data_IF_156460151569
#
_entry.id   IF_156460151569
#
_cell.length_a   1.000
_cell.length_b   1.000
_cell.length_c   1.000
_cell.angle_alpha   90.00
_cell.angle_beta   90.00
_cell.angle_gamma   90.00
#
_symmetry.space_group_name_H-M   'P 1'
#
loop_
_entity.id
_entity.type
_entity.pdbx_description
1 polymer ?
#
# COMPACT_ATOMS: atom_id res chain seq x y z
N UNK A 1 14.10 -4.58 9.51
CA UNK A 1 14.74 -3.53 8.22
C UNK A 1 15.49 -3.96 8.07
N UNK A 2 16.31 -3.71 6.87
CA UNK A 2 17.25 -4.69 5.73
C UNK A 2 18.71 -4.83 6.97
N UNK A 3 19.00 -3.68 7.46
CA UNK A 3 20.45 -3.48 8.24
C UNK A 3 20.49 -4.42 9.51
N UNK A 4 18.72 -4.49 9.89
CA UNK A 4 18.73 -5.17 11.43
C UNK A 4 18.52 -6.99 10.67
N UNK A 5 18.42 -7.11 9.85
CA UNK A 5 19.03 -9.02 9.02
C UNK A 5 20.10 -9.08 8.59
N UNK A 6 21.31 -8.31 8.47
CA UNK A 6 22.30 -8.34 8.12
C UNK A 6 23.10 -8.53 9.37
N UNK A 7 22.47 -7.47 10.36
CA UNK A 7 23.15 -7.47 11.95
C UNK A 7 23.19 -9.10 12.23
N UNK A 8 21.66 -9.62 12.73
CA UNK A 8 21.67 -10.58 13.11
C UNK A 8 22.41 -11.84 12.76
N UNK A 9 22.32 -11.74 10.95
CA UNK A 9 23.23 -12.27 10.20
C UNK A 9 24.53 -13.07 11.04
N UNK A 10 25.07 -11.34 10.78
CA UNK A 10 26.52 -11.36 11.45
C UNK A 10 27.48 -11.82 12.60
N UNK A 11 26.11 -11.48 13.46
CA UNK A 11 26.08 -12.19 15.13
C UNK A 11 25.67 -13.65 15.53
N UNK A 12 25.50 -13.93 14.16
CA UNK A 12 24.72 -15.29 14.08
C UNK A 12 23.56 -15.88 15.32
N UNK A 13 22.73 -14.62 15.14
CA UNK A 13 21.58 -14.21 15.76
C UNK A 13 20.31 -15.09 14.74
N UNK A 14 19.26 -15.71 15.48
CA UNK A 14 18.13 -15.97 14.46
C UNK A 14 17.31 -14.41 14.21
N UNK A 15 16.63 -14.38 13.41
CA UNK A 15 15.54 -13.24 13.17
C UNK A 15 14.07 -14.02 12.59
N UNK A 16 13.04 -12.95 12.85
CA UNK A 16 11.68 -12.93 11.94
C UNK A 16 11.55 -11.98 11.48
N UNK A 17 10.94 -12.07 9.99
CA UNK A 17 10.56 -10.90 9.39
C UNK A 17 8.82 -10.55 9.16
N UNK A 18 8.72 -10.04 9.71
CA UNK A 18 7.47 -8.86 9.69
C UNK A 18 6.96 -8.26 8.58
N UNK A 19 6.44 -8.91 7.18
CA UNK A 19 6.33 -8.20 6.01
C UNK A 19 4.75 -7.99 6.05
N UNK A 20 5.05 -6.63 6.23
CA UNK A 20 3.68 -5.84 6.22
C UNK A 20 2.46 -5.26 5.13
N UNK A 21 3.02 -5.59 4.18
CA UNK A 21 2.03 -6.17 2.87
C UNK A 21 1.74 -7.13 2.43
N UNK A 22 0.66 -7.13 1.25
CA UNK A 22 0.63 -8.25 0.87
C UNK A 22 1.47 -9.41 0.64
N UNK A 23 1.33 -11.04 0.40
CA UNK A 23 1.35 -11.97 0.21
C UNK A 23 1.83 -12.05 -1.30
N UNK A 24 1.07 -11.77 -1.97
CA UNK A 24 1.09 -11.02 -3.21
C UNK A 24 1.86 -10.20 -4.17
N UNK A 25 2.16 -8.99 -3.15
CA UNK A 25 3.30 -7.74 -3.78
C UNK A 25 4.67 -8.39 -3.33
N UNK A 26 4.51 -9.01 -2.18
CA UNK A 26 6.03 -9.98 -1.67
C UNK A 26 6.61 -10.81 -2.93
N UNK A 27 5.44 -11.89 -3.83
CA UNK A 27 5.85 -12.57 -4.86
C UNK A 27 6.19 -11.33 -6.05
N UNK A 28 5.73 -10.36 -5.93
CA UNK A 28 5.51 -8.87 -6.81
C UNK A 28 6.84 -8.38 -7.10
N UNK A 29 7.76 -8.61 -5.88
CA UNK A 29 9.18 -8.04 -5.36
C UNK A 29 9.96 -8.83 -6.00
N UNK A 30 10.14 -10.07 -5.28
CA UNK A 30 10.72 -11.23 -5.00
C UNK A 30 11.07 -11.34 -6.60
N UNK A 31 10.30 -11.54 -7.94
CA UNK A 31 10.57 -12.12 -8.98
C UNK A 31 11.47 -10.56 -9.75
N UNK A 32 11.74 -9.40 -9.01
CA UNK A 32 12.28 -8.44 -9.92
C UNK A 32 13.60 -8.43 -10.76
N UNK A 33 14.11 -10.00 -10.47
CA UNK A 33 15.15 -9.85 -11.18
C UNK A 33 14.53 -11.07 -12.63
N UNK A 34 13.48 -11.73 -12.25
CA UNK A 34 13.07 -12.35 -13.51
C UNK A 34 12.38 -11.13 -14.60
N UNK A 35 11.95 -9.98 -14.26
CA UNK A 35 11.89 -8.91 -15.14
C UNK A 35 12.89 -8.57 -15.58
N UNK A 36 14.01 -8.46 -14.79
CA UNK A 36 15.29 -7.63 -15.52
C UNK A 36 15.58 -9.29 -16.53
N UNK A 37 15.88 -10.08 -16.30
CA UNK A 37 16.25 -10.96 -17.56
C UNK A 37 14.91 -11.17 -18.57
N UNK A 38 14.07 -10.52 -18.62
CA UNK A 38 12.98 -10.92 -19.54
C UNK A 38 13.60 -9.01 -20.69
N UNK A 39 13.96 -8.35 -19.88
CA UNK A 39 14.05 -6.70 -20.37
C UNK A 39 13.47 -5.78 -20.45
N UNK A 40 12.04 -6.31 -19.26
CA UNK A 40 11.40 -4.85 -18.87
C UNK A 40 11.78 -4.61 -18.18
N UNK A 41 12.80 -4.56 -17.33
CA UNK A 41 13.08 -3.17 -16.62
C UNK A 41 14.82 -4.01 -16.33
N UNK A 42 15.56 -3.16 -15.76
CA UNK A 42 15.45 -1.40 -14.88
C UNK A 42 14.82 -0.96 -16.65
N UNK A 43 14.29 0.33 -16.09
CA UNK A 43 13.16 1.10 -17.84
C UNK A 43 14.45 2.01 -18.11
N UNK A 44 14.90 2.54 -19.48
CA UNK A 44 15.62 3.61 -19.33
C UNK A 44 15.35 4.85 -19.01
N UNK A 45 14.51 4.88 -19.95
CA UNK A 45 13.87 6.22 -19.63
C UNK A 45 12.39 6.25 -19.16
N UNK A 46 11.43 7.43 -18.51
CA UNK A 46 10.20 7.52 -18.20
C UNK A 46 9.21 7.31 -19.40
N UNK A 47 9.60 7.73 -20.45
CA UNK A 47 8.92 7.64 -21.83
C UNK A 47 8.72 6.55 -22.42
N UNK A 48 9.46 5.35 -21.85
CA UNK A 48 9.26 4.19 -21.78
C UNK A 48 7.73 3.54 -21.67
N UNK A 49 7.46 4.45 -20.65
CA UNK A 49 6.10 3.93 -19.88
C UNK A 49 4.57 4.56 -19.87
N UNK A 50 4.72 4.08 -21.48
CA UNK A 50 3.35 3.76 -22.30
C UNK A 50 2.68 3.04 -21.62
N UNK A 51 1.46 3.69 -21.90
CA UNK A 51 -0.14 2.70 -21.47
C UNK A 51 -0.21 1.08 -22.20
N UNK A 52 0.56 1.79 -23.34
CA UNK A 52 0.81 -0.31 -23.99
C UNK A 52 1.90 -1.15 -23.42
N UNK A 53 3.15 -0.52 -22.95
CA UNK A 53 4.03 -0.69 -22.29
C UNK A 53 4.05 -1.64 -21.07
N UNK A 54 3.29 -0.46 -20.20
CA UNK A 54 2.68 -0.77 -18.76
C UNK A 54 1.54 -1.96 -19.28
N UNK A 55 0.89 -2.25 -20.52
CA UNK A 55 0.12 -3.74 -20.29
C UNK A 55 0.74 -4.99 -21.20
N UNK A 56 1.99 -4.79 -20.91
CA UNK A 56 2.87 -5.89 -21.68
C UNK A 56 2.81 -6.90 -20.58
N UNK A 57 1.71 -8.29 -21.36
CA UNK A 57 2.18 -9.35 -19.84
C UNK A 57 3.10 -10.04 -19.73
N UNK A 58 3.32 -10.46 -18.62
CA UNK A 58 4.28 -10.89 -17.87
C UNK A 58 3.74 -12.61 -17.40
N UNK A 59 3.91 -13.26 -18.46
CA UNK A 59 3.49 -14.87 -18.31
C UNK A 59 4.72 -15.62 -17.43
N UNK A 60 4.48 -16.55 -16.64
CA UNK A 60 4.89 -17.80 -16.39
C UNK A 60 6.24 -17.28 -14.87
N UNK A 61 5.20 -16.65 -14.57
CA UNK A 61 5.24 -16.20 -12.92
C UNK A 61 5.00 -16.98 -11.79
N UNK A 62 6.02 -17.56 -11.09
CA UNK A 62 5.78 -18.63 -10.07
C UNK A 62 4.73 -17.74 -9.10
N UNK A 63 3.49 -18.27 -8.91
CA UNK A 63 2.92 -17.79 -7.81
C UNK A 63 2.21 -16.49 -8.25
N UNK A 64 1.91 -16.22 -9.03
CA UNK A 64 1.41 -15.08 -9.81
C UNK A 64 0.99 -14.71 -11.32
N UNK A 65 -0.62 -14.64 -11.47
CA UNK A 65 -1.54 -15.29 -12.46
C UNK A 65 -1.90 -14.35 -12.82
N UNK A 66 -2.09 -13.89 -14.73
CA UNK A 66 -2.63 -12.59 -15.21
C UNK A 66 -2.20 -11.56 -14.85
N UNK A 67 -0.40 -11.27 -14.52
CA UNK A 67 0.09 -9.85 -14.74
C UNK A 67 0.41 -9.24 -15.67
N UNK A 68 0.21 -7.82 -15.72
CA UNK A 68 0.91 -7.15 -16.55
C UNK A 68 1.94 -6.51 -15.87
N UNK A 69 3.30 -5.65 -16.63
CA UNK A 69 3.84 -5.08 -15.71
C UNK A 69 3.07 -3.72 -15.24
N UNK A 70 2.09 -2.99 -15.39
CA UNK A 70 1.47 -1.70 -14.40
C UNK A 70 1.06 -2.93 -13.39
N UNK A 71 0.94 -4.34 -13.00
CA UNK A 71 0.40 -4.79 -11.98
C UNK A 71 1.77 -4.85 -10.92
N UNK A 72 2.92 -4.33 -11.52
CA UNK A 72 4.23 -4.77 -10.02
C UNK A 72 4.15 -3.33 -9.68
N UNK A 73 4.55 -3.38 -8.39
CA UNK A 73 4.91 -1.96 -7.89
C UNK A 73 5.62 -1.10 -8.37
N UNK A 74 5.23 0.07 -8.43
CA UNK A 74 6.07 1.67 -9.61
C UNK A 74 7.58 1.30 -9.13
N UNK A 75 7.80 0.80 -8.02
CA UNK A 75 9.82 1.05 -7.40
C UNK A 75 10.26 0.38 -8.36
N UNK A 76 9.90 -0.37 -9.71
CA UNK A 76 10.24 -1.19 -10.73
C UNK A 76 10.74 -0.68 -12.11
N UNK A 77 9.95 0.82 -11.78
CA UNK A 77 9.57 1.70 -12.89
C UNK A 77 10.33 2.97 -13.06
N UNK A 78 11.90 3.08 -11.77
CA UNK A 78 12.53 4.35 -11.94
C UNK A 78 13.44 3.93 -13.25
N UNK A 79 14.06 4.85 -13.43
CA UNK A 79 15.40 4.82 -14.61
C UNK A 79 16.27 5.04 -13.99
N UNK A 80 16.12 5.26 -12.41
CA UNK A 80 17.47 5.47 -11.51
C UNK A 80 18.31 4.36 -11.09
N UNK A 81 19.17 4.06 -11.67
CA UNK A 81 20.11 2.82 -11.30
C UNK A 81 20.40 2.60 -9.88
N UNK A 82 20.82 3.63 -8.91
CA UNK A 82 20.05 3.69 -7.65
C UNK A 82 19.40 4.08 -6.85
N UNK A 83 17.86 3.64 -7.97
CA UNK A 83 16.67 3.95 -7.38
C UNK A 83 16.75 3.20 -5.81
N UNK A 84 16.40 4.18 -4.50
CA UNK A 84 16.37 3.50 -3.23
C UNK A 84 15.21 2.57 -2.80
N UNK A 85 14.14 2.61 -3.16
CA UNK A 85 12.88 1.59 -3.13
C UNK A 85 13.03 0.63 -3.70
N UNK A 86 13.72 0.73 -5.34
CA UNK A 86 13.74 -0.52 -5.84
C UNK A 86 14.85 -1.00 -4.92
N UNK A 87 16.05 -1.31 -4.65
CA UNK A 87 16.97 -1.94 -3.68
C UNK A 87 16.36 -2.35 -2.53
N UNK A 88 15.70 -1.61 -1.91
CA UNK A 88 15.35 -1.41 -0.59
C UNK A 88 14.07 -2.51 -1.30
N UNK A 89 13.63 -3.02 -1.53
CA UNK A 89 12.30 -3.93 -1.89
C UNK A 89 13.05 -5.32 -2.50
N UNK A 90 13.89 -5.16 -3.51
CA UNK A 90 14.73 -6.47 -3.85
C UNK A 90 15.53 -6.69 -2.56
N UNK A 91 16.18 -6.12 -1.74
CA UNK A 91 17.18 -6.27 -0.48
C UNK A 91 16.03 -7.23 0.60
N UNK A 92 14.77 -6.47 0.96
CA UNK A 92 14.04 -7.43 2.00
C UNK A 92 13.32 -8.39 1.67
N UNK A 93 13.00 -8.81 -0.07
CA UNK A 93 12.77 -10.36 -0.22
C UNK A 93 13.70 -11.16 -0.53
N UNK A 94 14.89 -10.82 -0.86
CA UNK A 94 16.29 -11.84 -1.13
C UNK A 94 16.26 -12.30 0.28
N UNK A 95 16.46 -11.62 1.21
CA UNK A 95 16.99 -11.92 2.07
C UNK A 95 16.00 -12.48 3.28
N UNK A 96 14.49 -12.45 2.92
CA UNK A 96 13.48 -13.16 4.06
C UNK A 96 13.77 -15.05 3.68
N UNK A 97 14.76 -15.50 2.85
CA UNK A 97 14.96 -16.99 2.56
C UNK A 97 15.94 -17.26 3.85
N UNK A 98 16.86 -16.04 4.57
CA UNK A 98 17.82 -16.46 5.43
C UNK A 98 17.26 -16.28 6.87
N UNK A 99 15.46 -15.68 6.87
CA UNK A 99 15.21 -15.29 8.17
C UNK A 99 14.75 -17.02 8.83
N UNK A 100 13.93 -16.98 9.84
CA UNK A 100 13.84 -18.28 10.86
C UNK A 100 12.84 -18.57 10.88
N UNK A 101 11.84 -17.57 10.50
CA UNK A 101 10.39 -17.69 9.85
C UNK A 101 9.77 -16.68 9.11
N UNK A 102 9.05 -16.26 8.24
CA UNK A 102 8.44 -15.08 7.48
C UNK A 102 7.02 -14.84 8.73
N UNK A 103 6.85 -13.40 8.52
CA UNK A 103 5.09 -13.28 8.82
C UNK A 103 4.71 -12.52 8.11
N UNK A 104 3.25 -12.76 7.82
CA UNK A 104 3.04 -11.90 6.54
C UNK A 104 1.33 -11.20 7.50
N UNK A 105 1.39 -9.74 7.15
CA UNK A 105 0.07 -9.63 7.95
C UNK A 105 -1.16 -10.00 6.72
N UNK A 106 -1.93 -11.14 6.61
CA UNK A 106 -2.26 -11.43 6.19
C UNK A 106 -3.06 -12.87 6.65
N UNK A 107 -4.39 -13.69 6.02
CA UNK A 107 -4.75 -14.87 6.21
C UNK A 107 -5.24 -15.66 4.98
N UNK A 108 -4.92 -17.27 5.62
CA UNK A 108 -5.38 -18.28 4.29
C UNK A 108 -6.53 -18.25 3.38
N UNK A 109 -7.70 -17.67 3.91
CA UNK A 109 -8.34 -17.51 2.99
C UNK A 109 -8.58 -16.32 2.23
N UNK A 110 -7.57 -15.37 2.70
CA UNK A 110 -7.11 -14.25 1.36
C UNK A 110 -6.57 -14.17 0.42
N UNK A 111 -5.12 -15.27 0.81
CA UNK A 111 -3.62 -14.90 -0.06
C UNK A 111 -3.26 -16.58 0.64
N UNK A 112 -3.92 -17.70 0.63
CA UNK A 112 -3.10 -19.09 0.94
C UNK A 112 -2.45 -19.85 -0.23
N UNK A 113 -2.86 -19.36 -1.74
CA UNK A 113 -2.13 -19.84 -2.53
C UNK A 113 -0.96 -19.24 -2.91
N UNK A 114 -0.57 -17.74 -2.43
CA UNK A 114 0.46 -16.70 -2.59
C UNK A 114 1.48 -17.21 -1.66
N UNK A 115 0.88 -17.50 -0.38
CA UNK A 115 1.51 -17.98 0.89
C UNK A 115 2.47 -19.37 0.23
N UNK A 116 1.78 -20.23 0.06
CA UNK A 116 2.04 -21.68 -0.44
C UNK A 116 3.35 -21.19 -1.66
N UNK A 117 2.98 -20.56 -2.19
CA UNK A 117 3.94 -19.97 -3.85
C UNK A 117 5.18 -19.19 -3.13
N UNK A 118 4.81 -18.52 -2.03
CA UNK A 118 6.29 -18.06 -1.08
C UNK A 118 6.84 -18.89 -0.27
N UNK A 119 6.43 -19.95 -0.01
CA UNK A 119 7.58 -20.90 0.35
C UNK A 119 7.87 -21.84 -0.45
N UNK A 120 6.95 -22.16 -1.54
CA UNK A 120 7.72 -22.75 -2.87
C UNK A 120 8.78 -21.83 -3.54
N UNK A 121 8.93 -20.74 -3.16
CA UNK A 121 10.24 -19.81 -4.01
C UNK A 121 11.20 -19.94 -2.98
N UNK A 122 11.61 -21.18 -1.60
CA UNK A 122 12.58 -20.86 -0.93
C UNK A 122 12.34 -20.27 0.82
N UNK A 123 11.02 -20.09 0.88
CA UNK A 123 11.16 -19.16 1.87
C UNK A 123 10.94 -20.01 3.16
N UNK A 124 11.74 -19.95 4.72
CA UNK A 124 10.96 -20.65 5.66
C UNK A 124 9.54 -20.53 6.30
N UNK A 125 9.17 -21.34 7.06
CA UNK A 125 7.79 -21.18 7.40
C UNK A 125 6.58 -20.13 7.38
N UNK A 126 6.01 -19.83 6.57
CA UNK A 126 5.35 -18.63 6.31
C UNK A 126 4.32 -18.50 7.46
N UNK A 127 4.12 -17.38 8.50
CA UNK A 127 2.72 -17.45 9.05
C UNK A 127 2.12 -16.44 8.54
N UNK A 128 0.67 -16.36 8.68
CA UNK A 128 -0.52 -15.61 8.53
C UNK A 128 -0.78 -15.60 9.70
N UNK A 129 -1.03 -13.93 10.16
CA UNK A 129 -1.06 -13.41 11.41
C UNK A 129 -2.55 -12.54 11.81
N UNK A 130 -2.28 -12.12 10.08
CA UNK A 130 -3.46 -10.63 9.76
C UNK A 130 -5.01 -11.01 10.06
N UNK A 131 -5.59 -9.85 10.24
CA UNK A 131 -5.30 -8.69 10.03
C UNK A 131 -5.13 -8.21 11.45
N UNK A 132 -3.52 -7.85 11.73
CA UNK A 132 -2.98 -7.45 12.55
C UNK A 132 -4.01 -6.26 13.82
N UNK A 133 -4.55 -5.55 12.96
CA UNK A 133 -5.61 -4.37 13.39
C UNK A 133 -6.98 -4.91 14.08
N UNK A 134 -6.99 -6.02 14.19
CA UNK A 134 -7.90 -6.67 14.66
C UNK A 134 -7.68 -7.48 16.11
N UNK A 135 -6.47 -8.06 16.03
CA UNK A 135 -5.49 -8.24 17.29
C UNK A 135 -5.06 -7.27 18.31
N UNK A 136 -5.96 -5.86 18.05
CA UNK A 136 -4.97 -4.89 19.23
C UNK A 136 -6.30 -5.27 19.95
N UNK A 137 -5.97 -5.11 21.41
CA UNK A 137 -7.14 -5.20 21.90
C UNK A 137 -8.01 -3.79 22.16
N UNK A 138 -9.31 -3.68 21.74
CA UNK A 138 -10.27 -2.91 22.36
C UNK A 138 -10.64 -2.22 23.58
N UNK A 139 -10.24 -2.83 24.27
CA UNK A 139 -10.53 -2.90 26.15
C UNK A 139 -9.34 -3.30 26.79
N UNK A 140 -8.75 -2.71 27.35
CA UNK A 140 -7.38 -3.39 28.64
C UNK A 140 -6.91 -2.32 28.70
N UNK A 141 -5.91 -2.84 29.87
CA UNK A 141 -4.30 -1.48 30.16
C UNK A 141 -3.72 -1.10 28.81
N UNK A 142 -3.26 -1.62 27.45
CA UNK A 142 -3.08 -1.41 26.68
C UNK A 142 -3.95 -0.48 25.74
N UNK A 143 -5.28 -0.47 26.08
CA UNK A 143 -6.31 0.60 25.50
C UNK A 143 -5.45 1.77 25.41
N UNK A 144 -4.41 2.22 26.36
CA UNK A 144 -3.95 3.55 26.16
C UNK A 144 -2.75 3.69 24.68
N UNK A 145 -2.36 2.59 24.37
CA UNK A 145 -1.99 2.16 23.17
C UNK A 145 -2.84 2.99 21.97
N UNK A 146 -2.73 4.44 21.70
CA UNK A 146 -3.54 4.63 20.38
C UNK A 146 -2.37 4.40 18.98
N UNK A 147 -3.48 3.09 18.56
CA UNK A 147 -2.47 3.02 17.37
C UNK A 147 -2.44 4.27 15.94
N UNK A 148 -3.06 5.37 16.05
CA UNK A 148 -2.86 6.26 15.50
C UNK A 148 -2.17 7.08 16.56
N UNK A 149 -1.14 7.87 15.66
CA UNK A 149 0.08 8.83 15.84
C UNK A 149 -0.79 10.63 16.60
N UNK A 150 -1.25 10.49 15.57
CA UNK A 150 -2.67 11.81 16.08
C UNK A 150 -3.90 11.72 16.79
N UNK A 151 -4.28 12.80 17.43
CA UNK A 151 -5.45 13.22 18.33
C UNK A 151 -6.56 12.81 17.24
N UNK A 152 -7.04 11.59 17.79
CA UNK A 152 -8.59 11.46 16.67
C UNK A 152 -9.80 13.26 16.48
N UNK A 153 -10.22 13.33 15.54
CA UNK A 153 -11.23 14.28 15.28
C UNK A 153 -12.57 13.76 15.87
N UNK A 154 -13.01 14.77 17.07
CA UNK A 154 -14.26 14.08 17.37
C UNK A 154 -15.26 14.61 16.20
N UNK A 155 -15.11 15.05 15.41
CA UNK A 155 -16.47 15.71 14.41
C UNK A 155 -16.95 14.63 13.45
N UNK A 156 -16.24 13.68 13.06
CA UNK A 156 -16.80 12.66 12.24
C UNK A 156 -17.30 12.04 12.40
N UNK A 157 -17.28 10.97 13.78
CA UNK A 157 -18.20 9.78 14.63
C UNK A 157 -19.22 10.49 14.54
N UNK A 158 -19.78 12.05 15.42
CA UNK A 158 -21.05 12.56 15.26
C UNK A 158 -21.94 12.33 13.95
N UNK A 159 -20.74 13.12 12.84
CA UNK A 159 -21.79 13.13 11.75
C UNK A 159 -22.16 12.05 10.62
N UNK A 160 -21.28 10.89 11.27
CA UNK A 160 -21.31 9.45 10.80
C UNK A 160 -22.93 8.68 11.43
N UNK A 161 -22.97 9.10 12.42
CA UNK A 161 -24.22 8.39 13.72
C UNK A 161 -25.50 9.44 13.08
N UNK A 162 -25.30 10.28 12.22
CA UNK A 162 -26.53 11.26 11.87
C UNK A 162 -26.73 10.36 10.28
N UNK A 163 -25.91 9.40 9.59
CA UNK A 163 -26.60 8.66 8.56
C UNK A 163 -27.08 7.29 8.87
N UNK A 164 -27.62 6.98 7.07
CA UNK A 164 -27.85 5.37 7.17
C UNK A 164 -27.10 4.78 7.25
N UNK A 165 -26.34 3.44 7.79
CA UNK A 165 -25.68 2.07 7.89
C UNK A 165 -25.30 1.70 6.06
N UNK A 166 -24.13 2.20 5.91
CA UNK A 166 -23.07 1.48 4.67
C UNK A 166 -23.34 2.75 3.75
N UNK A 167 -23.81 3.99 4.16
CA UNK A 167 -24.28 4.94 3.01
C UNK A 167 -23.58 6.44 2.22
N UNK A 168 -22.55 5.84 3.64
CA UNK A 168 -21.45 6.89 3.20
C UNK A 168 -20.25 6.34 2.70
N UNK A 169 -19.52 6.76 1.57
CA UNK A 169 -18.04 6.48 0.80
C UNK A 169 -17.20 7.15 1.93
N UNK A 170 -16.14 6.43 2.42
CA UNK A 170 -15.15 7.36 3.26
C UNK A 170 -14.17 7.03 2.56
N UNK A 171 -13.15 8.39 2.11
CA UNK A 171 -12.33 7.87 1.35
C UNK A 171 -10.55 8.67 1.69
N UNK A 172 -10.14 7.87 1.80
CA UNK A 172 -8.39 8.64 2.38
C UNK A 172 -7.56 7.92 1.77
N UNK A 173 -5.90 8.91 0.98
CA UNK A 173 -5.42 8.50 0.82
C UNK A 173 -3.76 8.09 1.02
N UNK A 174 -4.22 8.20 2.80
CA UNK A 174 -3.37 7.39 3.66
C UNK A 174 -2.50 8.80 3.92
N UNK A 175 -0.78 8.57 4.27
CA UNK A 175 0.07 9.06 5.06
C UNK A 175 0.93 9.56 3.57
N UNK A 176 0.85 9.38 2.57
CA UNK A 176 2.23 8.88 1.48
C UNK A 176 1.90 9.22 0.50
N UNK A 177 0.61 9.18 -0.09
CA UNK A 177 0.42 9.15 -1.23
C UNK A 177 -0.13 11.19 -1.09
N UNK A 178 0.75 11.24 -2.77
CA UNK A 178 0.47 12.89 -3.32
C UNK A 178 -0.31 13.22 -4.65
N UNK A 179 -1.36 13.67 -4.86
CA UNK A 179 -1.83 14.05 -6.13
C UNK A 179 -1.51 15.52 -6.37
N UNK A 180 -1.25 15.70 -7.89
CA UNK A 180 -1.64 16.99 -8.63
C UNK A 180 -2.91 18.29 -7.96
N UNK A 181 -3.10 19.60 -8.27
CA UNK A 181 -4.26 20.02 -7.87
C UNK A 181 -5.81 19.97 -8.61
N UNK A 182 -4.94 19.35 -10.21
CA UNK A 182 -5.68 18.87 -10.72
C UNK A 182 -6.28 17.52 -10.74
N UNK A 183 -5.70 16.82 -10.44
CA UNK A 183 -6.45 15.21 -10.14
C UNK A 183 -7.52 15.55 -8.59
N UNK A 184 -6.69 16.49 -7.60
CA UNK A 184 -7.42 17.34 -6.35
C UNK A 184 -9.18 17.87 -7.07
N UNK A 185 -8.82 18.62 -7.57
CA UNK A 185 -9.97 18.82 -8.30
C UNK A 185 -11.14 17.88 -9.04
N UNK A 186 -10.69 17.12 -9.94
CA UNK A 186 -11.11 16.31 -11.01
C UNK A 186 -11.87 15.21 -9.66
N UNK A 187 -11.37 14.62 -8.82
CA UNK A 187 -11.92 14.13 -7.94
C UNK A 187 -12.73 14.32 -6.61
N UNK A 188 -12.76 15.96 -6.38
CA UNK A 188 -13.68 16.93 -5.43
C UNK A 188 -15.29 16.44 -7.16
N UNK A 189 -15.03 16.98 -8.02
CA UNK A 189 -16.49 17.29 -8.96
C UNK A 189 -16.87 15.58 -9.18
N UNK A 190 -16.03 14.75 -9.28
CA UNK A 190 -16.45 13.12 -8.80
C UNK A 190 -17.42 12.84 -8.17
N UNK A 191 -16.57 13.41 -6.50
CA UNK A 191 -17.65 13.14 -5.28
C UNK A 191 -18.75 13.56 -5.59
N UNK A 192 -18.72 14.72 -5.80
CA UNK A 192 -19.71 15.90 -5.51
C UNK A 192 -21.03 15.41 -6.93
N UNK A 193 -20.53 15.31 -8.29
CA UNK A 193 -21.68 14.47 -8.81
C UNK A 193 -22.18 13.06 -8.40
N UNK A 194 -21.39 12.13 -7.76
CA UNK A 194 -22.00 11.05 -7.10
C UNK A 194 -22.76 11.09 -6.43
N UNK A 195 -23.35 11.91 -6.27
CA UNK A 195 -25.38 12.16 -5.34
C UNK A 195 -24.40 11.54 -4.02
N UNK A 196 -23.65 10.99 -3.28
CA UNK A 196 -23.52 9.76 -2.27
C UNK A 196 -22.92 11.02 -1.11
N UNK A 197 -23.50 10.62 0.34
CA UNK A 197 -22.76 10.89 1.10
C UNK A 197 -20.77 10.53 1.28
N UNK A 198 -20.50 11.66 1.59
CA UNK A 198 -18.92 11.09 1.67
C UNK A 198 -18.79 11.82 3.01
N UNK A 199 -17.64 11.10 3.47
CA UNK A 199 -16.19 11.45 4.10
C UNK A 199 -14.72 11.58 3.59
N UNK A 200 -14.53 12.61 3.69
CA UNK A 200 -13.03 12.90 2.61
C UNK A 200 -12.04 13.34 4.07
N UNK A 201 -11.18 12.56 3.69
CA UNK A 201 -9.68 13.04 5.12
C UNK A 201 -9.08 13.68 3.79
N UNK A 202 -8.39 14.99 3.53
CA UNK A 202 -7.34 16.06 3.30
C UNK A 202 -6.21 16.24 3.80
N UNK A 203 -5.35 15.60 3.70
CA UNK A 203 -4.45 15.59 4.68
C UNK A 203 -3.94 17.31 4.15
N UNK A 204 -2.75 18.32 4.76
CA UNK A 204 -2.04 19.00 4.30
C UNK A 204 -1.05 19.31 3.24
N UNK A 205 -0.56 17.85 2.99
CA UNK A 205 0.45 18.06 2.15
C UNK A 205 0.18 16.97 1.21
N UNK A 206 -1.56 16.82 0.72
CA UNK A 206 -2.00 15.98 -0.62
C UNK A 206 -1.41 16.40 -1.62
N UNK A 207 -1.54 17.68 -1.49
CA UNK A 207 -1.12 18.12 -3.05
C UNK A 207 0.17 18.24 -3.03
N UNK A 208 1.03 18.17 -4.47
CA UNK A 208 2.79 18.18 -4.50
C UNK A 208 2.77 19.85 -4.31
N UNK A 209 3.41 20.45 -3.48
CA UNK A 209 3.98 21.57 -2.96
C UNK A 209 3.19 22.96 -3.29
N UNK A 210 2.04 22.34 -3.12
CA UNK A 210 1.15 23.26 -2.44
C UNK A 210 -0.07 22.76 -1.53
N UNK A 211 -0.76 23.78 -1.60
CA UNK A 211 -2.02 23.56 -0.34
C UNK A 211 -3.19 23.24 -1.05
N UNK A 212 -3.95 21.87 -0.35
CA UNK A 212 -5.29 21.50 -0.40
C UNK A 212 -6.37 22.53 -0.80
N UNK A 213 -6.40 23.25 -2.03
CA UNK A 213 -7.68 24.32 -2.24
C UNK A 213 -9.03 23.57 -3.11
N UNK A 214 -9.76 23.13 -2.12
CA UNK A 214 -11.05 22.96 -3.01
C UNK A 214 -11.89 23.61 -3.61
N UNK A 215 -12.32 23.97 -4.80
CA UNK A 215 -13.53 24.59 -5.49
C UNK A 215 -14.23 25.41 -4.35
N UNK A 216 -14.46 26.60 -4.21
CA UNK A 216 -15.74 27.23 -3.80
C UNK A 216 -16.56 26.29 -3.82
N UNK A 217 -17.47 26.20 -5.51
CA UNK A 217 -18.53 25.77 -5.54
C UNK A 217 -18.52 24.18 -5.22
N UNK A 218 -17.63 23.50 -5.15
CA UNK A 218 -17.67 21.96 -4.46
C UNK A 218 -18.21 22.45 -2.93
N UNK A 219 -18.21 23.16 -2.11
CA UNK A 219 -18.60 23.31 -0.42
C UNK A 219 -20.29 23.27 -0.98
N UNK A 220 -20.93 23.96 -1.46
CA UNK A 220 -22.04 24.52 -1.75
C UNK A 220 -22.72 23.50 -2.61
N UNK A 221 -22.32 22.67 -3.38
CA UNK A 221 -22.70 21.54 -4.03
C UNK A 221 -22.71 20.25 -3.23
N UNK A 222 -22.01 20.31 -2.82
CA UNK A 222 -22.13 18.90 -1.43
C UNK A 222 -22.54 19.67 -0.36
N UNK A 223 -23.29 20.47 0.09
CA UNK A 223 -24.05 21.17 1.25
C UNK A 223 -24.89 19.91 2.03
N UNK A 224 -24.76 19.59 3.36
CA UNK A 224 -25.36 18.26 3.59
C UNK A 224 -24.62 16.82 3.50
N UNK A 225 -23.97 17.13 2.37
CA UNK A 225 -23.66 15.49 2.00
C UNK A 225 -22.42 15.38 2.28
N UNK A 226 -21.28 15.96 2.04
CA UNK A 226 -20.13 15.61 2.40
C UNK A 226 -19.58 16.52 3.69
N UNK A 227 -18.22 15.59 4.23
CA UNK A 227 -17.81 16.19 5.73
C UNK A 227 -16.27 15.88 5.28
N UNK A 228 -15.38 16.90 4.98
CA UNK A 228 -14.13 16.69 4.32
C UNK A 228 -13.35 17.42 6.06
N UNK A 229 -12.35 16.45 6.11
CA UNK A 229 -11.82 16.59 7.32
C UNK A 229 -10.27 16.60 6.98
N UNK A 230 -9.11 16.85 7.83
CA UNK A 230 -7.70 16.59 7.76
C UNK A 230 -7.33 15.89 9.15
#
# INVERSE_FOLDING_TARGET
MDFSMEAARELGLPYVQLWTASAISFLGYRHYRLLFARGLAPIKDVEQLTDEYLDTPVEDVPGLRNMRFRDFSSFIRSPAPDDYMLHFALGMTERAAGASAVIVNTFDDLEGEEVAAMEALGLPKVYTIGPLSLLAPLKGPSSAISMSLWKPREECLPWLDGKDPGSVMYVNFGSITVMTNEQLVEFAWGLAKSGRHFLWVIRPDLVKGDAAVLPLEFSDETAGRGLVAS
#
